data_IF_287674962700
#
_entry.id   IF_287674962700
#
_cell.length_a   1.000
_cell.length_b   1.000
_cell.length_c   1.000
_cell.angle_alpha   90.00
_cell.angle_beta   90.00
_cell.angle_gamma   90.00
#
_symmetry.space_group_name_H-M   'P 1'
#
loop_
_entity.id
_entity.type
_entity.pdbx_description
1 polymer ?
#
# COMPACT_ATOMS: atom_id res chain seq x y z
N UNK A 1 2.49 -17.75 -15.67
CA UNK A 1 2.06 -17.42 -14.16
C UNK A 1 1.78 -16.02 -14.25
N UNK A 2 0.74 -15.40 -14.34
CA UNK A 2 0.76 -13.96 -14.22
C UNK A 2 -0.13 -13.77 -12.68
N UNK A 3 0.13 -14.00 -11.53
CA UNK A 3 -0.60 -13.41 -10.05
C UNK A 3 0.17 -11.72 -10.28
N UNK A 4 -0.91 -11.45 -11.14
CA UNK A 4 -0.45 -9.83 -11.22
C UNK A 4 -1.35 -9.05 -9.46
N UNK A 5 -0.61 -9.30 -8.71
CA UNK A 5 -1.05 -8.56 -7.69
C UNK A 5 -1.20 -7.34 -7.62
N UNK A 6 -2.09 -6.37 -7.33
CA UNK A 6 -3.06 -5.35 -7.47
C UNK A 6 -2.75 -4.43 -6.30
N UNK A 7 -2.50 -3.28 -5.91
CA UNK A 7 -2.28 -2.82 -4.82
C UNK A 7 -3.74 -1.46 -5.18
N UNK A 8 -4.51 -1.32 -4.43
CA UNK A 8 -5.34 -0.42 -3.99
C UNK A 8 -4.39 0.96 -3.46
N UNK A 9 -4.53 2.21 -3.96
CA UNK A 9 -4.21 3.62 -3.26
C UNK A 9 -5.24 3.86 -2.94
N UNK A 10 -5.38 4.53 -1.63
CA UNK A 10 -5.99 5.37 -0.95
C UNK A 10 -5.76 6.93 -1.09
N UNK A 11 -6.09 7.75 -0.84
CA UNK A 11 -5.93 9.41 -0.65
C UNK A 11 -5.92 9.66 0.90
N UNK A 12 -5.76 11.03 1.68
CA UNK A 12 -5.45 10.95 2.97
C UNK A 12 -7.03 10.80 3.28
N UNK A 13 -8.27 11.26 2.63
CA UNK A 13 -9.56 11.04 3.10
C UNK A 13 -10.15 9.68 2.60
N UNK A 14 -9.16 8.39 3.26
CA UNK A 14 -9.83 7.15 2.63
C UNK A 14 -10.10 6.84 1.11
N UNK A 15 -10.01 7.67 0.01
CA UNK A 15 -10.82 6.79 -1.24
C UNK A 15 -10.21 6.55 -1.90
N UNK A 16 -10.41 5.19 -2.72
CA UNK A 16 -9.93 4.79 -3.79
C UNK A 16 -9.35 5.75 -4.97
N UNK A 17 -8.33 6.28 -5.19
CA UNK A 17 -8.04 6.97 -6.07
C UNK A 17 -7.26 6.27 -7.29
N UNK A 18 -6.49 5.00 -6.97
CA UNK A 18 -5.60 4.69 -8.35
C UNK A 18 -5.58 2.88 -7.98
N UNK A 19 -5.40 2.16 -8.91
CA UNK A 19 -4.81 0.84 -8.19
C UNK A 19 -3.20 0.44 -9.76
N UNK A 20 -2.68 -0.18 -8.68
CA UNK A 20 -1.22 -0.26 -9.41
C UNK A 20 -0.77 -1.85 -8.88
N UNK A 21 0.08 -1.68 -9.81
CA UNK A 21 0.68 -3.25 -9.48
C UNK A 21 2.17 -2.88 -8.18
N UNK A 22 2.11 -4.07 -7.57
CA UNK A 22 3.10 -4.45 -6.74
C UNK A 22 4.32 -3.77 -6.43
N UNK A 23 4.97 -3.64 -7.82
CA UNK A 23 6.79 -3.07 -7.91
C UNK A 23 6.17 -1.58 -7.43
N UNK A 24 5.45 -0.94 -8.07
CA UNK A 24 5.22 0.72 -7.94
C UNK A 24 4.71 1.10 -6.77
N UNK A 25 3.94 0.15 -6.29
CA UNK A 25 3.32 0.33 -4.66
C UNK A 25 4.51 0.37 -4.17
N UNK A 26 5.36 -0.37 -3.88
CA UNK A 26 6.71 -0.81 -3.41
C UNK A 26 7.65 0.61 -3.50
N UNK A 27 7.94 0.74 -5.07
CA UNK A 27 8.51 2.09 -4.99
C UNK A 27 8.27 3.30 -4.11
N UNK A 28 6.72 3.82 -4.37
CA UNK A 28 6.18 4.32 -3.85
C UNK A 28 6.25 4.42 -2.39
N UNK A 29 6.37 3.33 -1.61
CA UNK A 29 6.45 2.99 0.11
C UNK A 29 8.05 3.23 0.45
N UNK A 30 9.13 2.95 -0.43
CA UNK A 30 10.53 3.02 -0.48
C UNK A 30 10.96 4.55 -0.38
N UNK A 31 10.25 5.53 -1.48
CA UNK A 31 10.29 6.72 -1.47
C UNK A 31 9.52 7.41 -0.47
N UNK A 32 9.49 6.94 0.57
CA UNK A 32 8.53 7.66 1.72
C UNK A 32 7.06 8.95 1.11
N UNK A 33 6.54 8.15 0.17
CA UNK A 33 5.64 9.07 -0.49
C UNK A 33 4.37 8.28 -0.60
N UNK A 34 4.39 6.92 0.67
CA UNK A 34 3.00 6.49 0.43
C UNK A 34 3.35 5.54 1.85
N UNK A 35 2.22 5.06 2.50
CA UNK A 35 1.84 4.30 4.18
C UNK A 35 1.43 3.20 3.47
N UNK A 36 1.25 1.95 4.03
CA UNK A 36 0.72 0.60 3.81
C UNK A 36 -0.56 0.47 4.64
N UNK A 37 -1.32 0.13 4.67
CA UNK A 37 -2.76 -0.39 5.11
C UNK A 37 -2.13 -1.59 5.28
N UNK A 38 -2.33 -2.18 6.56
CA UNK A 38 -2.24 -4.02 6.63
C UNK A 38 -3.98 -4.03 7.61
N UNK A 39 -4.49 -4.98 6.91
CA UNK A 39 -5.59 -5.09 7.54
C UNK A 39 -5.86 -6.43 8.18
N UNK A 40 -5.60 -7.31 9.14
CA UNK A 40 -5.73 -8.36 9.84
C UNK A 40 -6.35 -8.51 10.96
N UNK A 41 -7.19 -9.34 11.52
CA UNK A 41 -8.17 -9.67 12.27
C UNK A 41 -9.00 -8.31 12.99
N UNK A 42 -9.61 -7.88 11.82
CA UNK A 42 -10.14 -6.54 11.88
C UNK A 42 -9.70 -5.47 12.38
N UNK A 43 -8.51 -5.62 12.90
CA UNK A 43 -7.53 -4.31 13.05
C UNK A 43 -7.14 -3.52 11.79
N UNK A 44 -6.78 -2.27 12.18
CA UNK A 44 -5.69 -1.70 10.70
C UNK A 44 -4.85 -1.19 11.38
N UNK A 45 -3.55 -1.71 10.88
CA UNK A 45 -2.25 -0.80 10.98
C UNK A 45 -1.50 -0.13 10.09
N UNK A 46 -1.16 0.90 10.08
CA UNK A 46 -0.72 1.90 9.56
C UNK A 46 0.66 1.54 9.49
N UNK A 47 1.53 1.07 8.39
CA UNK A 47 3.03 1.30 8.43
C UNK A 47 3.98 2.22 7.15
N UNK A 48 4.68 2.44 7.83
CA UNK A 48 5.52 3.70 7.20
C UNK A 48 7.02 2.58 6.14
N UNK A 49 7.47 3.02 5.36
CA UNK A 49 8.57 2.02 4.84
C UNK A 49 9.36 1.34 5.58
N UNK A 50 10.14 2.49 7.15
CA UNK A 50 11.14 1.44 7.42
C UNK A 50 10.08 0.06 8.74
N UNK A 51 8.77 0.37 8.85
CA UNK A 51 8.20 -0.51 9.42
C UNK A 51 7.55 -1.97 8.80
N UNK A 52 7.34 -1.56 7.59
CA UNK A 52 7.18 -2.25 6.61
C UNK A 52 8.02 -3.49 5.72
N UNK A 53 9.27 -3.26 6.11
CA UNK A 53 10.38 -3.92 5.45
C UNK A 53 10.84 -4.78 6.90
#
# INVERSE_FOLDING_TARGET
MDTGYQTLVLNRIWQPVNVVGVERAFSLLSLDHAQVIYAEDESFRVFNSLAWF
#
